data_IF_449160455832
#
_entry.id   IF_449160455832
#
_cell.length_a   1.000
_cell.length_b   1.000
_cell.length_c   1.000
_cell.angle_alpha   90.00
_cell.angle_beta   90.00
_cell.angle_gamma   90.00
#
_symmetry.space_group_name_H-M   'P 1'
#
loop_
_entity.id
_entity.type
_entity.pdbx_description
1 polymer ?
#
# COMPACT_ATOMS: atom_id res chain seq x y z
N UNK A 1 1.89 -15.16 -11.76
CA UNK A 1 3.03 -14.54 -12.42
C UNK A 1 4.51 -14.56 -11.02
N UNK A 2 5.27 -14.51 -11.69
CA UNK A 2 6.77 -14.54 -11.20
C UNK A 2 7.42 -12.68 -10.71
N UNK A 3 8.31 -12.51 -10.30
CA UNK A 3 8.42 -10.87 -10.52
C UNK A 3 9.25 -10.94 -11.59
N UNK A 4 9.99 -11.49 -12.42
CA UNK A 4 10.32 -11.45 -13.49
C UNK A 4 9.74 -11.18 -14.89
N UNK A 5 8.35 -11.86 -14.43
CA UNK A 5 7.09 -11.85 -15.88
C UNK A 5 7.19 -10.29 -15.29
N UNK A 6 6.76 -9.86 -13.95
CA UNK A 6 6.20 -8.25 -13.84
C UNK A 6 6.93 -7.90 -14.22
N UNK A 7 8.35 -7.41 -14.42
CA UNK A 7 9.25 -6.74 -14.72
C UNK A 7 9.01 -6.70 -16.17
N UNK A 8 9.29 -7.77 -16.79
CA UNK A 8 9.27 -7.90 -18.57
C UNK A 8 7.92 -7.33 -19.17
N UNK A 9 6.75 -7.83 -18.70
CA UNK A 9 5.65 -6.87 -18.72
C UNK A 9 5.79 -5.26 -18.60
N UNK A 10 6.33 -4.87 -17.56
CA UNK A 10 6.76 -3.75 -17.31
C UNK A 10 7.20 -2.80 -18.64
N UNK A 11 8.51 -3.52 -18.67
CA UNK A 11 9.28 -2.73 -19.75
C UNK A 11 8.42 -2.79 -21.35
N UNK A 12 7.61 -3.88 -21.94
CA UNK A 12 6.78 -3.95 -22.79
C UNK A 12 6.12 -2.97 -22.61
N UNK A 13 4.94 -2.52 -22.04
CA UNK A 13 3.60 -2.09 -21.46
C UNK A 13 4.07 -0.59 -21.43
N UNK A 14 5.36 -0.02 -20.63
CA UNK A 14 5.87 1.37 -20.56
C UNK A 14 5.32 2.03 -21.69
N UNK A 15 6.14 1.78 -22.76
CA UNK A 15 5.45 2.08 -24.19
C UNK A 15 4.37 1.91 -24.88
N UNK A 16 2.95 1.85 -24.24
CA UNK A 16 2.02 1.79 -24.66
C UNK A 16 1.22 3.10 -24.90
N UNK A 17 0.77 3.30 -25.74
CA UNK A 17 -0.27 4.52 -25.99
C UNK A 17 -1.69 4.26 -24.70
N UNK A 18 -2.04 3.02 -24.25
CA UNK A 18 -2.73 3.26 -23.36
C UNK A 18 -2.55 3.54 -21.91
N UNK A 19 -1.10 3.02 -21.21
CA UNK A 19 -1.03 3.62 -20.34
C UNK A 19 -0.15 4.80 -20.09
N UNK A 20 0.03 5.29 -20.93
CA UNK A 20 0.89 7.02 -21.36
C UNK A 20 -0.16 7.32 -21.17
N UNK A 21 -1.65 7.30 -21.82
CA UNK A 21 -3.10 8.35 -21.75
C UNK A 21 -3.33 8.37 -20.12
N UNK A 22 -3.12 6.89 -19.32
CA UNK A 22 -3.31 6.72 -18.08
C UNK A 22 -2.16 7.39 -17.40
N UNK A 23 -1.08 7.23 -17.59
CA UNK A 23 0.08 8.08 -17.04
C UNK A 23 -0.24 9.97 -16.58
N UNK A 24 -0.49 10.14 -17.46
CA UNK A 24 -0.83 11.77 -17.79
C UNK A 24 -2.20 12.35 -17.06
N UNK A 25 -3.15 11.58 -17.06
CA UNK A 25 -4.14 11.77 -16.51
C UNK A 25 -4.07 11.24 -14.90
N UNK A 26 -3.32 10.64 -14.71
CA UNK A 26 -2.62 10.52 -13.33
C UNK A 26 -1.86 11.53 -12.78
N UNK A 27 -1.07 12.11 -13.08
CA UNK A 27 -0.33 12.97 -13.44
C UNK A 27 -0.84 14.66 -13.03
N UNK A 28 -1.70 14.56 -13.98
CA UNK A 28 -2.83 16.22 -13.81
C UNK A 28 -3.89 16.00 -12.62
N UNK A 29 -4.26 15.04 -12.35
CA UNK A 29 -5.18 15.12 -11.43
C UNK A 29 -3.72 15.60 -10.01
N UNK A 30 -2.59 14.34 -9.80
CA UNK A 30 -2.00 14.59 -8.98
C UNK A 30 -1.73 16.02 -8.37
N UNK A 31 -1.19 16.47 -9.39
CA UNK A 31 -0.88 18.30 -9.81
C UNK A 31 -2.14 18.83 -9.07
N UNK A 32 -3.27 18.55 -9.66
CA UNK A 32 -4.33 19.74 -9.43
C UNK A 32 -4.69 19.07 -7.58
N UNK A 33 -4.14 18.27 -7.46
CA UNK A 33 -4.19 18.02 -5.60
C UNK A 33 -3.74 18.60 -4.69
N UNK A 34 -2.29 18.52 -5.67
CA UNK A 34 -0.70 19.75 -4.70
C UNK A 34 -0.94 20.68 -4.69
N UNK A 35 -1.16 20.64 -5.68
CA UNK A 35 -1.59 22.63 -6.09
C UNK A 35 -3.09 23.27 -5.09
N UNK A 36 -4.02 22.24 -4.60
CA UNK A 36 -4.95 22.86 -4.34
C UNK A 36 -4.46 22.56 -2.31
N UNK A 37 -3.90 21.79 -2.10
CA UNK A 37 -3.71 21.14 -0.65
C UNK A 37 -2.32 21.51 -0.31
N UNK A 38 -1.75 22.16 0.71
CA UNK A 38 -0.82 22.14 0.99
C UNK A 38 0.39 21.48 2.25
N UNK A 39 -0.44 20.57 2.76
CA UNK A 39 -0.57 19.43 3.69
C UNK A 39 -0.61 18.24 3.45
N UNK A 40 -0.74 17.55 2.44
CA UNK A 40 -0.54 16.27 1.85
C UNK A 40 0.36 15.14 2.63
N UNK A 41 -0.50 14.14 2.63
CA UNK A 41 0.81 13.35 2.80
C UNK A 41 0.38 11.62 1.85
N UNK A 42 1.37 11.01 1.59
CA UNK A 42 1.42 9.49 1.16
C UNK A 42 1.17 8.35 1.84
N UNK A 43 0.03 7.93 1.92
CA UNK A 43 0.30 6.45 2.74
C UNK A 43 1.05 4.93 1.09
N UNK A 44 2.15 5.31 2.84
CA UNK A 44 3.43 4.11 2.21
C UNK A 44 3.11 2.63 2.90
N UNK A 45 2.81 1.82 2.08
CA UNK A 45 2.54 0.41 3.07
C UNK A 45 4.11 -0.49 2.62
N UNK A 46 5.14 0.13 1.52
CA UNK A 46 5.78 -0.70 1.22
C UNK A 46 5.73 -1.79 0.07
N UNK A 47 4.15 -1.84 0.04
CA UNK A 47 3.28 -2.49 -1.11
C UNK A 47 3.96 -1.85 -2.46
N UNK A 48 3.89 -2.95 -3.98
CA UNK A 48 4.35 -2.48 -5.47
C UNK A 48 3.26 -1.01 -5.41
N UNK A 49 2.15 -1.09 -5.02
CA UNK A 49 0.70 -0.20 -5.41
C UNK A 49 1.37 1.21 -5.00
N UNK A 50 1.43 1.10 -3.45
CA UNK A 50 1.97 2.90 -2.63
C UNK A 50 3.53 3.38 -2.96
N UNK A 51 4.41 2.29 -3.20
CA UNK A 51 5.52 2.32 -3.49
C UNK A 51 5.70 3.25 -5.04
N UNK A 52 4.53 2.70 -6.33
CA UNK A 52 5.16 3.08 -7.13
C UNK A 52 4.14 4.99 -7.36
N UNK A 53 3.08 4.60 -6.46
CA UNK A 53 2.24 5.43 -6.59
C UNK A 53 3.45 7.00 -5.92
N UNK A 54 4.02 6.77 -4.93
CA UNK A 54 5.49 8.20 -3.63
C UNK A 54 6.27 8.26 -5.37
N UNK A 55 6.79 7.37 -6.29
CA UNK A 55 7.40 7.80 -7.60
C UNK A 55 6.83 8.81 -8.34
N UNK A 56 5.57 8.36 -8.73
CA UNK A 56 5.09 9.10 -9.93
C UNK A 56 4.74 10.66 -9.23
N UNK A 57 4.17 10.65 -7.49
CA UNK A 57 3.76 12.08 -7.22
C UNK A 57 5.17 12.66 -7.04
N UNK A 58 6.08 12.00 -6.45
CA UNK A 58 7.76 12.87 -6.45
C UNK A 58 8.08 13.31 -8.42
N UNK A 59 7.71 12.17 -9.32
CA UNK A 59 7.70 13.08 -10.63
C UNK A 59 6.82 14.42 -11.09
N UNK A 60 5.89 14.49 -10.81
CA UNK A 60 5.09 15.43 -10.84
C UNK A 60 5.46 16.31 -9.95
N UNK A 61 5.95 16.56 -8.88
CA UNK A 61 6.73 17.54 -7.64
C UNK A 61 7.75 17.99 -8.39
N UNK A 62 8.74 17.30 -8.96
CA UNK A 62 10.14 17.75 -9.70
C UNK A 62 10.08 18.37 -10.97
N UNK A 63 8.81 17.60 -11.94
CA UNK A 63 8.61 18.14 -13.43
C UNK A 63 7.69 19.04 -13.94
N UNK A 64 6.27 19.02 -13.09
CA UNK A 64 5.08 18.92 -13.31
C UNK A 64 4.71 20.97 -12.85
N UNK A 65 5.60 20.56 -11.53
CA UNK A 65 5.30 21.98 -10.97
C UNK A 65 6.35 22.98 -10.35
N UNK A 66 5.88 24.10 -10.74
CA UNK A 66 6.90 25.02 -10.69
C UNK A 66 7.58 25.55 -9.37
N UNK A 67 8.17 25.36 -8.51
CA UNK A 67 8.81 25.55 -7.03
C UNK A 67 7.50 25.34 -5.83
N UNK A 68 7.26 24.09 -6.01
CA UNK A 68 6.75 23.20 -5.18
C UNK A 68 6.56 23.49 -3.25
N UNK A 69 5.78 24.38 -3.06
CA UNK A 69 6.53 24.70 -1.65
C UNK A 69 5.39 24.13 -0.24
N UNK A 70 4.81 23.27 -0.56
CA UNK A 70 3.56 22.74 0.46
C UNK A 70 4.51 21.14 0.85
N UNK A 71 3.65 21.23 2.32
CA UNK A 71 4.66 20.34 3.26
C UNK A 71 4.16 18.76 3.00
N UNK A 72 4.59 18.04 1.64
CA UNK A 72 4.11 16.40 1.47
C UNK A 72 5.44 15.58 2.54
N UNK A 73 4.70 14.71 2.82
CA UNK A 73 5.25 13.34 3.67
C UNK A 73 4.85 12.24 3.32
N UNK A 74 5.59 11.25 3.12
CA UNK A 74 5.49 9.64 3.13
C UNK A 74 5.12 9.34 4.68
N UNK A 75 3.93 8.88 4.80
CA UNK A 75 3.39 8.15 6.09
C UNK A 75 3.07 6.45 5.83
N UNK A 76 4.12 5.86 6.79
CA UNK A 76 4.11 4.53 6.86
C UNK A 76 3.59 3.86 8.59
N UNK A 77 2.74 3.58 8.55
CA UNK A 77 1.96 2.45 9.42
C UNK A 77 2.79 1.57 9.64
N UNK A 78 3.60 0.88 10.67
CA UNK A 78 4.02 -0.50 10.72
C UNK A 78 3.92 -1.24 12.10
N UNK A 79 3.97 -2.97 12.27
CA UNK A 79 3.88 -3.06 13.77
C UNK A 79 4.63 -4.41 13.29
N UNK A 80 4.47 -4.89 15.03
CA UNK A 80 5.35 -6.45 14.87
C UNK A 80 5.12 -7.51 13.78
N UNK A 81 3.43 -7.72 13.41
CA UNK A 81 3.23 -8.52 12.12
C UNK A 81 3.27 -7.21 10.63
N UNK A 82 3.96 -6.60 10.42
CA UNK A 82 4.76 -6.10 9.15
C UNK A 82 5.79 -7.26 8.71
N UNK A 83 5.71 -7.06 7.52
CA UNK A 83 6.32 -8.31 6.54
C UNK A 83 8.22 -8.35 6.42
N UNK A 84 9.26 -8.31 6.99
CA UNK A 84 10.31 -8.54 7.21
C UNK A 84 10.93 -7.64 5.56
N UNK A 85 11.35 -6.64 5.53
CA UNK A 85 11.74 -5.91 4.77
C UNK A 85 10.69 -4.87 4.19
N UNK A 86 9.74 -4.50 4.54
CA UNK A 86 8.87 -3.59 4.81
C UNK A 86 9.60 -1.94 5.20
N UNK A 87 9.94 -2.22 6.16
CA UNK A 87 10.44 -0.55 6.46
C UNK A 87 11.68 0.06 6.14
N UNK A 88 12.38 -1.39 5.03
CA UNK A 88 13.91 -0.64 4.50
C UNK A 88 13.10 -0.26 3.05
N UNK A 89 12.06 -1.12 2.22
CA UNK A 89 12.14 -0.27 1.37
C UNK A 89 11.27 1.11 1.99
N UNK A 90 10.31 1.64 2.62
CA UNK A 90 9.78 2.50 2.85
C UNK A 90 11.12 3.33 2.94
N UNK A 91 11.97 3.48 3.64
CA UNK A 91 12.99 4.37 3.78
C UNK A 91 13.95 4.35 2.42
N UNK A 92 13.82 3.20 1.42
CA UNK A 92 14.35 3.32 0.74
C UNK A 92 13.59 4.30 -0.64
N UNK A 93 12.14 4.42 -0.82
CA UNK A 93 11.57 5.38 -1.17
C UNK A 93 11.27 6.93 -0.69
N UNK A 94 11.92 7.02 0.18
CA UNK A 94 12.46 7.90 0.97
C UNK A 94 13.47 8.49 0.61
N UNK A 95 14.48 8.02 0.40
CA UNK A 95 15.55 8.21 0.26
C UNK A 95 15.32 8.48 -1.53
N UNK A 96 15.26 7.80 -2.19
CA UNK A 96 15.11 7.99 -3.82
C UNK A 96 14.03 9.28 -4.24
N UNK A 97 13.04 9.29 -3.62
CA UNK A 97 11.78 10.53 -3.63
C UNK A 97 12.26 11.86 -3.32
N UNK A 98 12.74 11.63 -2.38
CA UNK A 98 13.25 13.13 -1.04
C UNK A 98 12.52 13.17 -0.51
N UNK A 99 11.57 12.67 -0.49
CA UNK A 99 10.07 12.86 0.35
C UNK A 99 10.39 12.53 2.17
N UNK A 100 10.14 13.24 2.80
CA UNK A 100 10.60 12.72 4.14
C UNK A 100 9.18 11.69 4.83
N UNK A 101 10.07 10.56 5.03
CA UNK A 101 8.91 9.50 5.56
C UNK A 101 9.12 9.86 7.32
N UNK A 102 7.74 9.79 7.36
CA UNK A 102 7.47 9.26 8.89
C UNK A 102 6.66 7.34 9.10
N UNK A 103 7.45 6.96 10.37
CA UNK A 103 7.00 6.25 10.45
C UNK A 103 6.56 6.18 11.81
N UNK A 104 5.02 5.77 12.03
CA UNK A 104 4.20 5.24 13.20
C UNK A 104 4.24 3.95 13.44
N UNK A 105 3.93 3.63 14.66
CA UNK A 105 4.77 2.53 14.83
C UNK A 105 3.04 2.02 15.95
N UNK A 106 2.17 0.76 15.62
CA UNK A 106 1.24 0.42 16.45
C UNK A 106 1.96 0.39 18.07
N UNK A 107 1.20 0.82 18.99
CA UNK A 107 0.98 0.93 20.34
C UNK A 107 0.79 -0.19 21.45
N UNK A 108 0.11 -1.43 20.37
CA UNK A 108 -0.56 -2.56 20.40
C UNK A 108 0.12 -3.51 19.32
N UNK A 109 0.03 -4.78 20.09
CA UNK A 109 0.68 -5.83 18.79
C UNK A 109 -0.59 -6.39 17.88
N UNK A 110 -0.02 -6.33 16.89
CA UNK A 110 -1.14 -6.89 15.98
C UNK A 110 -1.40 -8.08 16.07
N UNK A 111 -0.37 -8.93 16.66
CA UNK A 111 -1.11 -10.64 17.02
C UNK A 111 -2.01 -10.55 18.18
N UNK A 112 -1.89 -9.24 19.23
CA UNK A 112 -2.90 -9.27 20.22
C UNK A 112 -4.71 -9.03 19.99
N UNK A 113 -4.39 -7.67 18.64
CA UNK A 113 -5.53 -7.20 18.21
C UNK A 113 -6.71 -8.46 17.61
N UNK A 114 -6.07 -9.84 16.81
CA UNK A 114 -7.02 -10.55 16.25
C UNK A 114 -7.96 -11.61 17.99
N UNK A 115 -7.31 -11.02 19.13
CA UNK A 115 -8.23 -11.17 20.50
C UNK A 115 -9.26 -10.96 21.28
N UNK A 116 -10.31 -11.19 21.20
CA UNK A 116 -11.85 -10.25 21.40
C UNK A 116 -11.53 -9.71 22.32
N UNK A 117 -10.43 -9.79 23.22
CA UNK A 117 -10.72 -8.77 24.38
C UNK A 117 -10.23 -7.42 23.68
N UNK A 118 -8.91 -7.85 23.18
CA UNK A 118 -8.15 -6.35 22.85
C UNK A 118 -8.99 -5.60 21.36
N UNK A 119 -9.98 -6.56 20.87
CA UNK A 119 -11.05 -5.89 19.87
C UNK A 119 -12.30 -5.23 20.66
N UNK A 120 -12.86 -5.74 21.82
CA UNK A 120 -13.28 -4.68 22.91
C UNK A 120 -12.75 -3.58 23.38
N UNK A 121 -11.89 -3.62 23.76
CA UNK A 121 -10.78 -2.51 24.39
C UNK A 121 -10.96 -1.17 23.38
N UNK A 122 -10.45 -1.60 21.89
CA UNK A 122 -9.90 -0.71 20.79
C UNK A 122 -11.42 -0.96 19.71
N UNK A 123 -11.92 -0.99 19.95
CA UNK A 123 -13.20 -1.60 18.85
C UNK A 123 -13.19 -2.03 17.51
N UNK A 124 -13.85 -2.71 16.38
CA UNK A 124 -12.91 -3.80 15.37
C UNK A 124 -12.47 -2.87 14.28
N UNK A 125 -11.85 -1.39 14.82
CA UNK A 125 -11.72 -0.66 12.97
C UNK A 125 -10.98 0.19 14.12
N UNK A 126 -10.56 0.22 15.28
CA UNK A 126 -9.21 1.41 16.13
C UNK A 126 -8.47 0.98 15.97
N UNK A 127 -7.86 -0.07 15.45
CA UNK A 127 -6.23 0.18 15.37
C UNK A 127 -5.90 0.66 13.93
N UNK A 128 -6.38 0.59 12.70
CA UNK A 128 -5.84 0.88 11.33
C UNK A 128 -6.25 2.40 11.70
N UNK A 129 -7.70 2.52 11.93
CA UNK A 129 -8.37 3.74 11.53
C UNK A 129 -7.53 4.95 12.72
N UNK A 130 -7.74 4.46 13.19
CA UNK A 130 -6.82 5.19 14.64
C UNK A 130 -5.89 5.61 14.39
N UNK A 131 -4.92 5.25 13.77
CA UNK A 131 -3.29 5.13 13.25
C UNK A 131 -3.72 6.42 11.75
N UNK A 132 -4.84 6.54 11.36
CA UNK A 132 -4.96 7.18 10.28
C UNK A 132 -5.26 8.56 10.89
N UNK A 133 -6.44 8.46 11.76
CA UNK A 133 -6.22 9.57 12.67
C UNK A 133 -5.55 10.45 13.42
N UNK A 134 -4.50 9.76 14.04
CA UNK A 134 -3.49 10.43 14.55
C UNK A 134 -2.68 10.63 13.44
N UNK A 135 -2.11 10.28 12.53
CA UNK A 135 -1.18 10.77 11.38
C UNK A 135 -2.12 12.23 10.84
N UNK A 136 -3.58 12.24 10.54
CA UNK A 136 -3.94 13.68 10.27
C UNK A 136 -3.89 14.97 11.15
N UNK A 137 -4.49 14.32 12.34
CA UNK A 137 -4.27 15.30 13.71
C UNK A 137 -3.00 15.73 13.94
N UNK A 138 -2.20 15.09 14.42
CA UNK A 138 -0.64 15.03 14.76
C UNK A 138 0.46 15.78 13.73
N UNK A 139 0.11 15.63 12.65
CA UNK A 139 1.22 16.24 11.17
C UNK A 139 0.24 17.33 10.78
N UNK A 140 -1.17 17.58 11.40
CA UNK A 140 -1.84 18.30 10.54
C UNK A 140 -2.35 18.53 8.78
N UNK A 141 -2.96 17.03 8.42
CA UNK A 141 -2.79 16.56 6.94
C UNK A 141 -4.24 16.94 6.67
N UNK A 142 -4.12 17.53 5.15
CA UNK A 142 -5.45 17.53 4.85
C UNK A 142 -5.63 17.32 3.31
N UNK A 143 -5.35 16.42 2.82
CA UNK A 143 -4.77 15.27 1.46
C UNK A 143 -4.20 13.84 2.01
N UNK A 144 -4.95 13.07 1.38
CA UNK A 144 -4.12 11.67 1.52
C UNK A 144 -4.33 11.10 0.03
N UNK A 145 -3.01 10.96 -0.23
CA UNK A 145 -2.91 10.02 -1.56
C UNK A 145 -2.80 8.44 -1.09
N UNK A 146 -3.39 7.67 -1.75
CA UNK A 146 -3.59 5.96 -1.15
C UNK A 146 -3.85 4.99 -2.05
N UNK A 147 -3.05 4.70 -2.69
CA UNK A 147 -2.34 3.31 -3.95
C UNK A 147 -3.80 2.36 -3.70
N UNK A 148 -4.84 2.74 -3.96
CA UNK A 148 -6.23 2.02 -4.16
C UNK A 148 -6.36 1.92 -5.47
N UNK A 149 -6.33 0.35 -5.84
CA UNK A 149 -6.81 0.32 -7.56
C UNK A 149 -8.52 -0.37 -7.59
N UNK A 150 -8.91 0.02 -8.79
CA UNK A 150 -10.65 -0.52 -8.89
C UNK A 150 -10.33 -2.07 -9.53
N UNK A 151 -9.38 -2.80 -9.69
CA UNK A 151 -9.04 -3.91 -10.57
C UNK A 151 -8.44 -4.38 -9.58
N UNK A 152 -8.53 -4.82 -8.04
CA UNK A 152 -7.86 -5.21 -7.03
C UNK A 152 -9.02 -6.23 -6.53
N UNK A 153 -10.13 -5.56 -6.36
CA UNK A 153 -11.60 -6.77 -6.00
C UNK A 153 -12.57 -5.92 -6.62
N UNK A 154 -13.70 -6.74 -6.37
CA UNK A 154 -15.41 -6.03 -6.94
C UNK A 154 -15.50 -4.97 -5.64
N UNK A 155 -15.36 -4.75 -4.42
CA UNK A 155 -15.30 -4.12 -3.52
C UNK A 155 -14.85 -2.69 -3.81
N UNK A 156 -13.52 -2.64 -4.41
CA UNK A 156 -12.75 -1.51 -4.85
C UNK A 156 -13.02 -0.91 -5.90
N UNK A 157 -13.25 -1.65 -6.71
CA UNK A 157 -13.74 -1.32 -8.26
C UNK A 157 -15.79 -0.63 -8.22
N UNK A 158 -16.56 -1.02 -7.04
CA UNK A 158 -17.47 -0.25 -6.42
C UNK A 158 -16.80 0.85 -6.01
N UNK A 159 -16.48 0.80 -4.83
CA UNK A 159 -15.51 2.21 -4.26
C UNK A 159 -15.13 3.08 -5.23
N UNK A 160 -14.14 3.25 -6.15
CA UNK A 160 -13.88 3.84 -7.17
C UNK A 160 -15.08 4.33 -8.45
N UNK A 161 -15.89 3.70 -8.28
CA UNK A 161 -16.99 4.00 -9.65
C UNK A 161 -17.87 5.22 -8.80
N UNK A 162 -18.00 4.81 -7.38
CA UNK A 162 -19.17 5.80 -6.70
C UNK A 162 -18.30 7.07 -6.36
N UNK A 163 -17.07 6.83 -6.15
CA UNK A 163 -16.41 8.56 -5.36
C UNK A 163 -15.08 8.77 -6.28
N UNK A 164 -15.30 8.20 -7.70
CA UNK A 164 -14.22 8.72 -8.88
C UNK A 164 -12.16 8.58 -8.20
N UNK A 165 -11.68 9.30 -8.37
CA UNK A 165 -10.25 9.31 -8.04
C UNK A 165 -10.18 10.34 -7.27
N UNK A 166 -10.85 11.24 -6.91
CA UNK A 166 -10.83 12.63 -5.71
C UNK A 166 -12.20 12.47 -4.85
N UNK A 167 -12.51 12.70 -3.62
CA UNK A 167 -13.35 12.74 -2.90
C UNK A 167 -13.47 13.14 -1.63
N UNK A 168 -13.78 13.42 -0.93
CA UNK A 168 -13.70 14.18 0.98
C UNK A 168 -14.31 13.04 1.54
N UNK A 169 -13.31 12.82 2.37
CA UNK A 169 -13.82 11.58 3.40
C UNK A 169 -14.28 12.36 5.00
N UNK A 170 -15.17 11.42 6.17
CA UNK A 170 -15.06 11.85 7.66
C UNK A 170 -14.61 10.52 7.91
N UNK A 171 -14.16 9.52 7.67
CA UNK A 171 -14.15 8.35 7.95
C UNK A 171 -12.41 7.64 7.88
N UNK A 172 -11.51 8.19 8.98
CA UNK A 172 -12.24 8.19 10.41
C UNK A 172 -13.01 9.50 11.04
N UNK A 173 -11.65 10.54 10.04
CA UNK A 173 -11.90 11.74 9.98
C UNK A 173 -11.81 12.91 9.38
N UNK A 174 -12.23 13.96 8.91
CA UNK A 174 -12.23 14.53 7.64
C UNK A 174 -10.65 14.83 7.03
N UNK A 175 -10.94 14.11 5.81
CA UNK A 175 -9.47 14.71 4.65
C UNK A 175 -10.27 14.04 3.88
N UNK A 176 -9.49 14.93 2.47
CA UNK A 176 -9.56 14.98 0.99
C UNK A 176 -8.95 13.40 0.63
N UNK A 177 -9.83 12.87 -0.21
CA UNK A 177 -8.57 11.76 -0.55
C UNK A 177 -8.70 11.53 -1.80
N UNK A 178 -7.36 11.14 -2.47
CA UNK A 178 -6.66 11.18 -3.70
C UNK A 178 -6.77 9.07 -4.02
N UNK A 179 -6.91 8.86 -4.93
CA UNK A 179 -6.68 7.46 -5.74
C UNK A 179 -5.61 8.00 -6.95
N UNK A 180 -4.69 8.52 -7.23
CA UNK A 180 -3.91 8.42 -8.42
C UNK A 180 -4.31 6.83 -9.45
N UNK A 181 -4.53 6.03 -9.17
CA UNK A 181 -3.83 4.61 -9.65
C UNK A 181 -5.20 3.82 -9.64
N UNK A 182 -6.53 5.04 -9.55
CA UNK A 182 -7.50 4.53 -9.42
C UNK A 182 -8.00 2.97 -10.39
N UNK A 183 -7.57 3.56 -11.70
CA UNK A 183 -7.82 2.63 -13.03
C UNK A 183 -6.87 1.98 -13.58
N UNK A 184 -5.51 1.70 -13.07
CA UNK A 184 -4.49 0.91 -13.14
C UNK A 184 -5.15 -0.58 -13.02
N UNK A 185 -4.29 -1.27 -13.95
CA UNK A 185 -4.19 -2.80 -13.71
C UNK A 185 -2.77 -2.73 -13.63
N UNK A 186 -2.76 -4.59 -13.21
CA UNK A 186 -1.20 -4.81 -12.62
C UNK A 186 -0.20 -4.75 -13.68
N UNK A 187 -0.46 -4.85 -15.02
CA UNK A 187 0.37 -4.36 -16.12
C UNK A 187 0.75 -2.59 -15.95
N UNK A 188 -0.14 -1.79 -15.82
CA UNK A 188 0.03 -0.66 -15.81
C UNK A 188 1.19 -0.51 -14.29
N UNK A 189 0.32 -1.09 -13.27
CA UNK A 189 2.04 -0.75 -12.01
C UNK A 189 3.21 -1.72 -12.45
N UNK A 190 2.98 -2.71 -13.36
CA UNK A 190 4.31 -2.89 -13.52
C UNK A 190 5.12 -1.81 -14.48
N UNK A 191 4.67 -1.25 -15.56
CA UNK A 191 5.24 -0.09 -16.30
C UNK A 191 5.66 1.09 -15.34
N UNK A 192 4.93 1.35 -14.67
CA UNK A 192 5.40 2.91 -13.39
C UNK A 192 6.68 1.71 -12.67
N UNK A 193 7.12 0.49 -12.29
CA UNK A 193 7.78 0.02 -11.86
C UNK A 193 9.14 -0.07 -12.51
N UNK A 194 9.16 -0.58 -13.79
CA UNK A 194 9.65 -0.16 -14.70
C UNK A 194 10.58 1.34 -15.08
N UNK A 195 9.60 2.30 -15.68
CA UNK A 195 10.14 3.47 -15.63
C UNK A 195 10.88 4.57 -14.70
N UNK A 196 10.08 4.36 -13.32
CA UNK A 196 10.91 4.84 -12.69
C UNK A 196 11.60 3.75 -11.44
N UNK A 197 12.20 3.13 -12.11
CA UNK A 197 13.02 2.04 -11.51
C UNK A 197 12.73 2.27 -9.62
N UNK A 198 11.66 1.54 -9.66
CA UNK A 198 11.40 1.71 -7.61
C UNK A 198 11.90 0.09 -7.69
N UNK A 199 11.82 0.44 -6.28
CA UNK A 199 12.10 -0.90 -5.31
C UNK A 199 10.78 -1.83 -5.03
N UNK A 200 11.51 -2.77 -5.24
CA UNK A 200 10.02 -4.08 -5.37
C UNK A 200 10.77 -4.96 -4.20
N UNK A 201 9.69 -4.91 -3.02
CA UNK A 201 9.61 -5.61 -1.66
C UNK A 201 9.79 -7.08 -1.48
N UNK A 202 10.53 -7.67 -1.01
CA UNK A 202 11.30 -9.15 -1.06
C UNK A 202 10.21 -10.13 -1.28
N UNK A 203 8.94 -9.48 -0.76
CA UNK A 203 7.75 -10.70 -0.61
C UNK A 203 7.28 -11.09 -1.83
N UNK A 204 7.57 -10.00 -3.13
CA UNK A 204 7.31 -10.85 -4.34
C UNK A 204 8.10 -11.68 -5.42
N UNK A 205 9.06 -11.58 -4.59
CA UNK A 205 10.29 -12.94 -5.37
C UNK A 205 9.74 -13.84 -4.73
N UNK A 206 9.21 -14.37 -3.37
CA UNK A 206 9.17 -15.74 -2.85
C UNK A 206 7.46 -15.91 -2.78
N UNK A 207 7.08 -15.36 -4.11
CA UNK A 207 5.54 -15.92 -4.45
C UNK A 207 5.50 -16.90 -5.35
N UNK A 208 4.93 -18.02 -4.70
CA UNK A 208 4.51 -19.21 -5.56
C UNK A 208 3.65 -19.07 -6.29
N UNK A 209 3.35 -19.31 -7.67
CA UNK A 209 2.11 -18.99 -8.42
C UNK A 209 1.10 -20.83 -7.94
N UNK A 210 1.76 -21.56 -7.66
CA UNK A 210 0.96 -22.38 -7.42
C UNK A 210 -0.11 -22.01 -5.99
N UNK A 211 0.44 -21.42 -5.38
CA UNK A 211 -0.43 -21.13 -3.97
C UNK A 211 -1.09 -20.00 -4.36
N UNK A 212 -2.35 -19.91 -3.93
CA UNK A 212 -3.41 -18.81 -3.72
C UNK A 212 -3.29 -18.30 -2.70
N UNK A 213 -2.82 -17.15 -2.58
CA UNK A 213 -2.91 -16.57 -0.93
C UNK A 213 -2.83 -15.09 -1.29
N UNK A 214 -3.63 -14.61 -0.45
CA UNK A 214 -3.98 -13.09 -0.10
C UNK A 214 -4.04 -12.12 -2.09
N UNK A 215 -4.28 -13.13 -3.08
CA UNK A 215 -4.03 -12.59 -4.09
C UNK A 215 -5.47 -11.99 -4.56
N UNK A 216 -5.00 -10.42 -5.12
CA UNK A 216 -5.91 -9.63 -5.55
C UNK A 216 -6.85 -10.30 -6.78
N UNK A 217 -7.86 -9.47 -7.33
CA UNK A 217 -8.62 -10.56 -8.19
C UNK A 217 -8.18 -10.61 -10.04
N UNK A 218 -6.59 -9.59 -9.88
CA UNK A 218 -5.68 -10.26 -10.89
C UNK A 218 -4.57 -11.15 -11.12
N UNK A 219 -4.41 -11.86 -9.60
CA UNK A 219 -4.09 -13.04 -9.73
C UNK A 219 -2.34 -12.76 -8.75
N UNK A 220 -2.00 -11.65 -8.30
CA UNK A 220 -1.25 -10.99 -7.48
C UNK A 220 -1.07 -10.40 -6.23
N UNK A 221 0.01 -11.23 -5.37
CA UNK A 221 -0.18 -10.79 -3.81
C UNK A 221 -0.45 -9.45 -3.41
N UNK A 222 -0.92 -9.31 -2.78
CA UNK A 222 -1.28 -7.88 -1.73
C UNK A 222 -0.20 -7.88 -0.47
N UNK A 223 0.54 -7.21 -0.59
CA UNK A 223 1.18 -6.62 1.04
C UNK A 223 -0.01 -6.19 1.98
N UNK A 224 0.38 -6.56 2.90
CA UNK A 224 -0.59 -6.65 4.22
C UNK A 224 0.35 -6.53 4.97
N UNK A 225 -0.23 -7.03 6.75
CA UNK A 225 -0.10 -7.51 7.65
C UNK A 225 0.17 -8.70 7.88
N UNK A 226 1.04 -9.59 8.27
CA UNK A 226 0.95 -11.29 8.67
C UNK A 226 -0.44 -11.91 9.28
N UNK A 227 -0.91 -10.81 10.05
CA UNK A 227 -2.11 -11.49 10.33
C UNK A 227 -3.24 -10.67 9.78
N UNK A 228 -3.34 -10.18 8.68
CA UNK A 228 -4.59 -10.14 7.94
C UNK A 228 -5.63 -11.47 7.82
N UNK A 229 -7.16 -11.04 8.04
CA UNK A 229 -7.94 -11.67 7.99
C UNK A 229 -7.99 -12.81 7.32
N UNK A 230 -7.25 -12.82 5.85
CA UNK A 230 -7.20 -13.79 4.90
C UNK A 230 -5.78 -14.85 5.17
N UNK A 231 -5.00 -14.58 6.51
CA UNK A 231 -4.12 -16.01 6.69
C UNK A 231 -4.54 -17.10 7.20
N UNK A 232 -5.90 -17.83 7.26
CA UNK A 232 -6.22 -18.23 7.13
C UNK A 232 -6.78 -19.52 5.95
N UNK A 233 -7.34 -18.50 5.29
CA UNK A 233 -7.55 -18.94 3.98
C UNK A 233 -6.80 -18.73 2.91
N UNK A 234 -6.39 -19.53 1.80
CA UNK A 234 -5.76 -19.32 0.59
C UNK A 234 -3.73 -19.35 0.86
N UNK A 235 -3.50 -20.39 1.96
CA UNK A 235 -2.70 -20.83 2.01
C UNK A 235 -1.36 -20.01 3.00
N UNK A 236 -1.69 -18.79 3.17
CA UNK A 236 -1.07 -17.73 3.80
C UNK A 236 -0.28 -18.39 4.90
N UNK A 237 -0.74 -19.13 5.30
CA UNK A 237 -0.48 -20.01 6.71
C UNK A 237 1.17 -20.73 6.39
N UNK A 238 0.67 -21.63 5.04
CA UNK A 238 1.86 -22.01 4.62
C UNK A 238 2.84 -21.45 4.11
N UNK A 239 2.78 -20.68 3.04
CA UNK A 239 3.55 -19.27 2.94
C UNK A 239 4.35 -19.02 4.06
N UNK A 240 3.69 -18.00 4.90
CA UNK A 240 4.76 -17.91 6.46
C UNK A 240 5.74 -18.77 6.57
N UNK A 241 5.33 -20.00 7.11
CA UNK A 241 6.03 -21.17 7.57
C UNK A 241 7.14 -21.08 6.32
N UNK A 242 6.77 -21.51 5.51
CA UNK A 242 8.14 -22.13 4.22
C UNK A 242 8.72 -20.48 4.41
N UNK A 243 8.75 -19.30 4.48
CA UNK A 243 9.50 -18.04 3.83
C UNK A 243 9.86 -17.60 5.19
N UNK A 244 9.09 -17.08 6.34
CA UNK A 244 9.07 -16.15 7.31
C UNK A 244 8.95 -17.86 8.51
N UNK A 245 10.12 -18.19 8.89
CA UNK A 245 9.48 -19.67 9.92
C UNK A 245 9.53 -18.63 11.02
N UNK A 246 10.52 -17.87 11.46
CA UNK A 246 10.35 -16.91 12.60
C UNK A 246 8.92 -16.33 13.00
N UNK A 247 8.79 -15.46 12.19
CA UNK A 247 6.90 -15.26 12.03
C UNK A 247 6.22 -15.91 12.53
N UNK A 248 6.21 -16.98 11.57
CA UNK A 248 5.11 -17.93 12.25
C UNK A 248 5.08 -18.50 13.28
N UNK A 249 6.24 -18.80 14.02
CA UNK A 249 6.73 -19.47 15.07
C UNK A 249 6.01 -17.87 16.55
N UNK A 250 6.11 -16.95 16.10
CA UNK A 250 5.24 -15.71 16.72
C UNK A 250 3.81 -15.87 16.40
N UNK A 251 3.33 -16.42 15.18
CA UNK A 251 1.62 -16.41 15.03
C UNK A 251 1.11 -17.86 15.71
N UNK A 252 2.00 -19.14 15.90
CA UNK A 252 1.69 -20.12 16.93
C UNK A 252 1.58 -19.91 18.17
N UNK A 253 2.66 -18.99 18.71
CA UNK A 253 2.46 -18.51 19.76
C UNK A 253 1.42 -18.00 20.52
N UNK A 254 0.66 -17.38 19.46
CA UNK A 254 -0.29 -16.63 19.92
C UNK A 254 -1.84 -17.23 19.47
N UNK A 255 -1.84 -18.10 18.78
CA UNK A 255 -2.70 -18.96 17.88
C UNK A 255 -2.54 -20.45 17.85
N UNK A 256 -2.29 -21.60 18.64
CA UNK A 256 -1.67 -22.65 18.34
C UNK A 256 -2.40 -23.16 17.32
N UNK A 257 -3.65 -22.92 17.17
CA UNK A 257 -4.40 -23.66 15.85
C UNK A 257 -4.05 -23.59 14.71
N UNK A 258 -3.45 -22.44 14.52
CA UNK A 258 -2.74 -22.15 13.18
C UNK A 258 -1.99 -23.33 12.36
N UNK A 259 -1.29 -24.73 13.43
CA UNK A 259 -0.56 -25.65 13.19
C UNK A 259 -1.58 -26.58 12.47
N UNK A 260 -2.94 -26.69 12.09
CA UNK A 260 -3.40 -27.53 11.98
C UNK A 260 -3.75 -27.18 10.16
N UNK A 261 -3.55 -25.86 9.77
CA UNK A 261 -3.68 -25.01 8.53
C UNK A 261 -2.15 -25.24 7.60
N UNK A 262 -1.59 -26.11 8.22
CA UNK A 262 -0.05 -25.94 7.73
C UNK A 262 0.53 -27.48 7.46
#
# INVERSE_FOLDING_TARGET
>A
MTLDNFLEIGSIWSSSNQFLRKLSKSKEVVKEQLLKHDKPYICLSGGKDSVVMAFLIADVIQHDIDNYNGNIILWGHVSDASYPGTVEIMEEVSKKTGIKLVLDTSPVSAFEVLDDSVVKQFGKQGYFFDAIENCINTYNRNLSFIGVRAYESKRRMKAVKAHGMTFTSNVPTFCNICYPLAWYKLEDIAALTYMYNTPVHPVYSKVDTRLKYNCTDEGWIRLGYLTAKDLLNQGSAVFIKRNYPEQFEKLVQHYPEIKNYV
#
